data_IF_803413244208
#
_entry.id   IF_803413244208
#
_cell.length_a   1.000
_cell.length_b   1.000
_cell.length_c   1.000
_cell.angle_alpha   90.00
_cell.angle_beta   90.00
_cell.angle_gamma   90.00
#
_symmetry.space_group_name_H-M   'P 1'
#
loop_
_entity.id
_entity.type
_entity.pdbx_description
1 polymer ?
#
# COMPACT_ATOMS: atom_id res chain seq x y z
N UNK A 1 -11.31 16.64 10.84
CA UNK A 1 -10.97 15.99 9.34
C UNK A 1 -10.36 14.67 9.48
N UNK A 2 -11.46 14.21 9.28
CA UNK A 2 -11.15 12.18 9.46
C UNK A 2 -10.46 11.99 8.11
N UNK A 3 -8.89 11.82 8.26
CA UNK A 3 -7.61 11.77 7.21
C UNK A 3 -8.35 9.94 7.40
N UNK A 4 -8.44 9.24 5.89
CA UNK A 4 -9.02 8.20 5.70
C UNK A 4 -8.06 7.07 6.22
N UNK A 5 -8.34 6.18 7.25
CA UNK A 5 -7.98 5.73 8.09
C UNK A 5 -7.46 4.47 7.02
N UNK A 6 -7.50 4.34 5.79
CA UNK A 6 -6.86 3.64 5.13
C UNK A 6 -6.67 4.01 3.53
N UNK A 7 -5.47 3.89 2.59
CA UNK A 7 -4.71 4.94 1.58
C UNK A 7 -4.77 3.63 0.68
N UNK A 8 -4.98 4.07 -0.61
CA UNK A 8 -4.72 3.10 -1.49
C UNK A 8 -3.67 3.72 -2.13
N UNK A 9 -3.06 3.15 -2.76
CA UNK A 9 -1.90 3.15 -3.80
C UNK A 9 -2.14 2.43 -4.87
N UNK A 10 -1.45 2.76 -6.05
CA UNK A 10 -0.90 2.39 -7.39
C UNK A 10 0.17 2.53 -7.88
N UNK A 11 0.82 1.68 -8.70
CA UNK A 11 2.14 1.66 -9.56
C UNK A 11 2.17 0.60 -10.54
N UNK A 12 3.57 1.23 -11.31
CA UNK A 12 3.67 -0.15 -12.24
C UNK A 12 5.09 -0.28 -12.04
N UNK A 13 4.91 -1.67 -12.13
CA UNK A 13 6.16 -2.67 -11.80
C UNK A 13 7.04 -3.10 -13.31
N UNK A 14 8.05 -2.27 -13.59
CA UNK A 14 8.81 -2.88 -14.87
C UNK A 14 7.70 -2.44 -15.85
N UNK A 15 6.90 -1.01 -15.59
CA UNK A 15 6.50 -1.14 -16.82
C UNK A 15 5.12 -1.27 -17.19
N UNK A 16 5.24 -2.67 -16.29
CA UNK A 16 4.04 -3.43 -17.26
C UNK A 16 2.80 -3.94 -16.04
N UNK A 17 3.04 -4.42 -14.78
CA UNK A 17 2.43 -5.13 -14.31
C UNK A 17 1.53 -3.92 -13.00
N UNK A 18 0.45 -3.85 -12.79
CA UNK A 18 -0.30 -3.10 -12.39
C UNK A 18 0.12 -3.38 -10.71
N UNK A 19 0.79 -2.40 -9.37
CA UNK A 19 0.89 -2.75 -8.36
C UNK A 19 -0.75 -1.92 -7.75
N UNK A 20 -1.16 -2.95 -6.87
CA UNK A 20 -2.21 -1.93 -5.68
C UNK A 20 -1.91 -2.08 -4.40
N UNK A 21 -1.36 -1.44 -3.61
CA UNK A 21 -1.56 -1.68 -2.21
C UNK A 21 -2.47 -0.95 -1.36
N UNK A 22 -3.26 -1.71 -0.18
CA UNK A 22 -4.19 -1.23 0.20
C UNK A 22 -3.86 -1.18 2.00
N UNK A 23 -3.52 0.23 2.41
CA UNK A 23 -2.54 0.47 3.43
C UNK A 23 -3.94 0.43 4.58
N UNK A 24 -3.89 -0.10 5.28
CA UNK A 24 -4.94 -0.30 6.60
C UNK A 24 -4.63 0.88 8.16
N UNK A 25 -4.71 1.89 8.12
CA UNK A 25 -3.94 2.75 9.47
C UNK A 25 -4.95 2.27 10.88
N UNK A 26 -6.39 1.78 10.98
CA UNK A 26 -7.08 1.54 11.37
C UNK A 26 -6.78 -0.04 12.11
N UNK A 27 -6.64 -1.05 11.44
CA UNK A 27 -6.10 -2.33 11.39
C UNK A 27 -4.76 -2.62 11.71
N UNK A 28 -3.70 -1.53 11.19
CA UNK A 28 -2.39 -2.09 11.36
C UNK A 28 -1.75 -3.14 10.29
N UNK A 29 -2.63 -3.09 9.09
CA UNK A 29 -2.64 -3.97 7.78
C UNK A 29 -2.49 -3.40 6.61
N UNK A 30 -1.32 -4.34 5.87
CA UNK A 30 -1.11 -4.02 4.53
C UNK A 30 -1.59 -5.04 3.75
N UNK A 31 -2.05 -5.26 2.19
CA UNK A 31 -2.82 -5.96 1.44
C UNK A 31 -1.94 -5.58 0.25
N UNK A 32 -1.08 -6.21 -0.49
CA UNK A 32 -0.40 -5.70 -1.95
C UNK A 32 -1.01 -6.78 -2.67
N UNK A 33 -1.06 -6.47 -4.39
CA UNK A 33 -1.75 -6.93 -5.16
C UNK A 33 -1.05 -6.89 -6.13
N UNK A 34 -0.48 -7.79 -7.41
CA UNK A 34 -0.19 -7.57 -8.29
C UNK A 34 -1.23 -7.92 -9.83
N UNK A 35 -1.52 -6.74 -10.98
CA UNK A 35 -2.56 -7.16 -11.23
C UNK A 35 -4.37 -7.10 -10.50
N UNK A 36 -4.77 -8.66 -10.82
CA UNK A 36 -5.51 -9.23 -9.73
C UNK A 36 -5.27 -9.92 -8.86
N UNK A 37 -3.90 -10.76 -8.72
CA UNK A 37 -3.36 -11.37 -8.05
C UNK A 37 -3.08 -10.91 -6.58
N UNK A 38 -3.47 -11.68 -5.45
CA UNK A 38 -2.67 -11.31 -4.22
C UNK A 38 -1.44 -11.35 -4.14
N UNK A 39 -0.55 -10.59 -3.52
CA UNK A 39 0.97 -11.17 -3.48
C UNK A 39 1.05 -11.08 -1.82
N UNK A 40 0.74 -9.92 -1.19
CA UNK A 40 1.36 -9.79 0.10
C UNK A 40 -0.21 -9.24 1.05
N UNK A 41 0.02 -10.43 2.32
CA UNK A 41 -0.90 -9.95 3.43
C UNK A 41 0.22 -9.56 5.00
N UNK A 42 0.10 -8.24 5.47
CA UNK A 42 0.70 -8.13 6.50
C UNK A 42 -0.49 -7.61 7.31
N UNK A 43 -0.13 -7.96 8.48
CA UNK A 43 -1.09 -7.68 9.85
C UNK A 43 -0.05 -7.16 10.63
N UNK A 44 -0.81 -6.53 12.07
CA UNK A 44 -0.23 -6.38 13.61
C UNK A 44 1.06 -5.25 13.51
N UNK A 45 0.77 -4.39 11.84
CA UNK A 45 1.48 -3.29 11.81
C UNK A 45 1.74 -2.52 12.40
N UNK A 46 2.83 -1.03 13.17
CA UNK A 46 2.37 -0.25 14.09
C UNK A 46 2.46 1.09 12.68
N UNK A 47 1.88 2.07 13.14
CA UNK A 47 1.33 3.21 12.35
C UNK A 47 2.84 3.54 11.87
N UNK A 48 3.75 3.38 12.45
CA UNK A 48 5.30 3.73 11.97
C UNK A 48 5.74 3.10 10.71
N UNK A 49 5.45 1.54 11.06
CA UNK A 49 5.80 0.68 9.94
C UNK A 49 5.13 1.02 8.47
N UNK A 50 3.56 1.30 8.57
CA UNK A 50 2.95 1.59 8.08
C UNK A 50 3.46 2.68 7.05
N UNK A 51 3.63 3.85 7.63
CA UNK A 51 4.51 5.36 6.72
C UNK A 51 5.19 4.64 6.44
N UNK A 52 6.29 3.99 6.44
CA UNK A 52 7.67 3.37 6.23
C UNK A 52 7.22 2.34 5.00
N UNK A 53 6.46 1.79 4.59
CA UNK A 53 5.90 1.11 3.68
C UNK A 53 5.27 2.13 2.51
N UNK A 54 4.63 3.38 2.84
CA UNK A 54 4.00 3.76 2.01
C UNK A 54 5.13 4.61 1.87
N UNK A 55 5.77 4.80 2.38
CA UNK A 55 6.93 6.17 1.74
C UNK A 55 7.98 5.17 0.61
N UNK A 56 7.94 3.47 0.83
CA UNK A 56 8.90 2.55 -0.12
C UNK A 56 7.74 2.27 -1.81
N UNK A 57 6.74 2.92 -1.49
CA UNK A 57 5.59 2.29 -2.57
C UNK A 57 6.04 4.07 -3.40
N UNK A 58 5.80 5.00 -2.64
CA UNK A 58 5.66 6.17 -3.54
C UNK A 58 7.55 6.42 -3.81
N UNK A 59 8.65 6.26 -3.47
CA UNK A 59 9.80 5.66 -4.20
C UNK A 59 10.00 5.46 -5.01
N UNK A 60 8.60 3.67 -5.53
CA UNK A 60 8.85 3.43 -6.51
C UNK A 60 7.60 3.44 -7.87
N UNK A 61 7.59 5.38 -7.26
CA UNK A 61 6.72 5.65 -8.30
C UNK A 61 5.01 6.17 -7.58
N UNK A 62 4.96 5.01 -6.78
CA UNK A 62 3.42 5.10 -5.86
C UNK A 62 2.87 6.49 -6.26
N UNK A 63 1.13 5.93 -6.85
CA UNK A 63 0.03 7.56 -6.07
C UNK A 63 -0.49 6.91 -5.67
N UNK A 64 -0.96 8.06 -4.79
CA UNK A 64 -2.02 7.26 -4.17
C UNK A 64 -3.40 7.96 -4.52
N UNK A 65 -4.25 7.43 -4.50
CA UNK A 65 -5.70 7.31 -4.36
C UNK A 65 -6.44 8.13 -4.04
#
# INVERSE_FOLDING_TARGET
MVKPGVHIWIWLREGRYLMRAKVDYTKGAVIVFEDYHLLIVRTGLSQKQLKQIEKEIEDKGGKKL
#
